data_IF_960697056214
#
_entry.id   IF_960697056214
#
_cell.length_a   1.000
_cell.length_b   1.000
_cell.length_c   1.000
_cell.angle_alpha   90.00
_cell.angle_beta   90.00
_cell.angle_gamma   90.00
#
_symmetry.space_group_name_H-M   'P 1'
#
loop_
_entity.id
_entity.type
_entity.pdbx_description
1 polymer ?
#
# COMPACT_ATOMS: atom_id res chain seq x y z
N UNK A 1 0.41 -23.98 33.13
CA UNK A 1 1.88 -24.53 34.04
C UNK A 1 1.68 -25.85 33.05
N UNK A 2 2.90 -25.99 32.90
CA UNK A 2 3.60 -27.52 32.49
C UNK A 2 3.19 -27.87 30.95
N UNK A 3 4.51 -27.45 30.35
CA UNK A 3 5.69 -28.16 30.02
C UNK A 3 6.29 -30.03 30.14
N UNK A 4 6.74 -30.27 29.00
CA UNK A 4 7.55 -31.09 28.06
C UNK A 4 7.14 -32.44 27.82
N UNK A 5 7.72 -33.03 27.38
CA UNK A 5 7.59 -34.10 26.95
C UNK A 5 9.21 -34.12 26.41
N UNK A 6 9.76 -35.46 27.11
CA UNK A 6 11.14 -35.96 27.10
C UNK A 6 11.27 -36.99 26.29
N UNK A 7 12.56 -37.47 25.14
CA UNK A 7 12.79 -38.91 24.23
C UNK A 7 13.81 -38.93 24.64
N UNK A 8 14.12 -40.62 24.93
CA UNK A 8 15.74 -41.17 25.73
C UNK A 8 15.97 -42.04 25.29
N UNK A 9 17.51 -42.66 25.22
CA UNK A 9 18.00 -43.99 25.43
C UNK A 9 18.32 -44.60 23.92
N UNK A 10 19.28 -45.69 24.30
CA UNK A 10 20.35 -46.25 23.52
C UNK A 10 21.12 -46.12 22.34
N UNK A 11 22.50 -46.24 22.71
CA UNK A 11 23.59 -46.72 23.56
C UNK A 11 24.08 -48.04 23.09
N UNK A 12 25.27 -48.54 23.26
CA UNK A 12 26.21 -49.42 22.84
C UNK A 12 26.80 -49.07 21.34
N UNK A 13 27.87 -49.73 21.56
CA UNK A 13 29.21 -50.12 21.83
C UNK A 13 30.94 -50.07 21.75
N UNK A 14 31.77 -49.65 23.14
CA UNK A 14 33.13 -50.20 22.72
C UNK A 14 34.36 -50.23 21.58
N UNK A 15 35.42 -49.12 21.69
CA UNK A 15 36.45 -50.33 22.01
C UNK A 15 37.66 -49.76 22.27
N UNK A 16 38.97 -50.19 22.70
CA UNK A 16 39.89 -49.27 23.42
C UNK A 16 40.95 -50.25 23.38
N UNK A 17 42.61 -49.24 23.63
CA UNK A 17 43.00 -48.49 24.22
C UNK A 17 44.70 -48.00 23.39
N UNK A 18 45.66 -47.25 24.30
CA UNK A 18 46.85 -47.02 24.02
C UNK A 18 47.84 -46.25 22.91
N UNK A 19 48.90 -45.33 23.08
CA UNK A 19 50.03 -45.06 24.22
C UNK A 19 50.44 -44.00 24.08
N UNK A 20 50.89 -43.09 25.23
CA UNK A 20 51.76 -41.86 25.23
C UNK A 20 52.31 -40.88 24.05
N UNK A 21 52.92 -40.01 23.88
CA UNK A 21 54.00 -39.29 25.08
C UNK A 21 53.94 -38.10 24.66
N UNK A 22 54.06 -37.28 26.45
CA UNK A 22 55.00 -36.32 26.74
C UNK A 22 55.33 -34.95 26.03
N UNK A 23 54.80 -33.96 25.87
CA UNK A 23 55.64 -32.86 26.83
C UNK A 23 55.11 -31.23 26.52
N UNK A 24 55.30 -30.01 27.37
CA UNK A 24 54.74 -28.89 26.94
C UNK A 24 55.15 -27.66 26.41
N UNK A 25 54.19 -26.68 25.41
CA UNK A 25 54.56 -25.30 25.27
C UNK A 25 53.80 -24.95 26.04
N UNK A 26 54.18 -23.59 27.21
CA UNK A 26 53.49 -22.27 27.30
C UNK A 26 53.21 -21.32 26.64
N UNK A 27 52.25 -20.88 26.26
CA UNK A 27 52.07 -19.55 25.47
C UNK A 27 50.69 -19.05 26.46
N UNK A 28 50.96 -17.78 27.76
CA UNK A 28 50.06 -17.02 27.92
C UNK A 28 49.68 -15.81 27.53
N UNK A 29 48.56 -15.74 26.88
CA UNK A 29 48.27 -14.37 26.39
C UNK A 29 47.03 -14.22 27.04
N UNK A 30 46.76 -12.57 27.25
CA UNK A 30 46.35 -12.18 28.48
C UNK A 30 44.81 -12.15 28.16
N UNK A 31 43.42 -12.73 29.01
CA UNK A 31 42.22 -12.20 28.94
C UNK A 31 41.79 -10.71 29.07
N UNK A 32 41.63 -9.86 28.22
CA UNK A 32 40.62 -8.56 28.09
C UNK A 32 39.13 -8.88 28.69
N UNK A 33 38.60 -8.85 29.86
CA UNK A 33 37.14 -9.33 29.45
C UNK A 33 36.95 -7.45 29.35
N UNK A 34 35.83 -7.28 28.51
CA UNK A 34 35.24 -6.28 28.41
C UNK A 34 33.83 -5.95 29.08
N UNK A 35 33.84 -4.93 29.70
CA UNK A 35 32.63 -5.25 30.60
C UNK A 35 31.26 -4.72 29.96
N UNK A 36 30.21 -5.16 30.77
CA UNK A 36 28.69 -4.64 29.51
C UNK A 36 28.57 -3.38 30.53
N UNK A 37 28.56 -2.36 29.29
CA UNK A 37 27.96 -0.91 29.58
C UNK A 37 26.63 -1.32 30.08
N UNK A 38 26.53 -0.54 31.13
CA UNK A 38 25.09 -0.17 31.76
C UNK A 38 24.48 0.86 31.46
N UNK A 39 23.73 1.55 30.67
CA UNK A 39 23.09 2.59 30.48
C UNK A 39 22.12 2.77 31.39
N UNK A 40 21.45 3.66 31.99
CA UNK A 40 20.59 3.68 32.57
C UNK A 40 19.34 4.89 31.92
N UNK A 41 17.46 5.11 32.38
CA UNK A 41 16.93 5.87 31.83
C UNK A 41 16.83 7.42 32.54
N UNK A 42 16.30 7.83 32.39
CA UNK A 42 14.90 7.76 31.60
C UNK A 42 15.57 9.90 31.05
N UNK A 43 15.23 9.91 29.40
CA UNK A 43 14.83 11.49 29.46
C UNK A 43 13.79 11.84 29.47
N UNK A 44 13.38 13.38 30.36
CA UNK A 44 12.02 13.81 30.42
C UNK A 44 12.46 14.79 29.35
N UNK A 45 11.21 15.00 28.62
CA UNK A 45 10.99 16.03 27.07
C UNK A 45 11.18 17.98 27.88
N UNK A 46 11.56 18.77 27.05
CA UNK A 46 11.63 20.19 27.18
C UNK A 46 10.31 20.81 26.33
N UNK A 47 9.96 21.54 26.91
CA UNK A 47 8.93 22.67 25.92
C UNK A 47 8.82 23.33 25.05
N UNK A 48 8.31 23.58 24.15
CA UNK A 48 8.09 24.25 23.26
C UNK A 48 8.90 24.98 22.93
N UNK A 49 9.38 25.60 21.40
CA UNK A 49 9.77 26.68 20.73
C UNK A 49 9.25 26.81 19.46
N UNK A 50 8.48 27.64 18.84
CA UNK A 50 7.71 28.05 17.56
C UNK A 50 8.90 28.74 16.81
N UNK A 51 8.53 27.87 15.58
CA UNK A 51 8.65 28.66 13.77
C UNK A 51 9.20 27.38 13.15
N UNK A 52 8.01 27.60 12.22
CA UNK A 52 7.96 27.32 10.80
C UNK A 52 7.67 28.68 9.74
N UNK A 53 8.55 29.37 9.59
CA UNK A 53 8.39 30.24 8.37
C UNK A 53 7.72 29.82 7.44
N UNK A 54 6.50 29.93 6.70
CA UNK A 54 6.03 29.71 5.46
C UNK A 54 6.93 30.39 4.97
N UNK A 55 7.25 30.25 4.17
CA UNK A 55 8.18 30.52 2.40
C UNK A 55 8.25 29.77 1.28
N UNK A 56 6.80 30.80 0.75
CA UNK A 56 6.88 31.06 -1.10
C UNK A 56 6.47 29.65 -1.70
N UNK A 57 5.18 29.18 -1.99
CA UNK A 57 4.50 28.77 -3.38
C UNK A 57 3.13 29.80 -3.24
N UNK A 58 3.21 30.75 -3.95
CA UNK A 58 1.82 31.78 -3.79
C UNK A 58 0.91 31.24 -4.45
N UNK A 59 -0.16 30.81 -3.81
CA UNK A 59 -1.55 30.60 -4.11
C UNK A 59 -2.84 30.74 -3.45
N UNK A 60 -3.24 32.08 -3.36
CA UNK A 60 -4.13 32.89 -2.77
C UNK A 60 -5.39 32.38 -2.90
N UNK A 61 -6.18 31.52 -2.35
CA UNK A 61 -7.78 31.43 -2.49
C UNK A 61 -8.16 32.55 -1.35
N UNK A 62 -8.78 33.76 -2.43
CA UNK A 62 -10.00 34.68 -1.40
C UNK A 62 -11.64 33.82 -1.76
N UNK A 63 -11.96 33.53 -0.49
CA UNK A 63 -13.20 32.88 -0.08
C UNK A 63 -14.22 34.02 0.43
N UNK A 64 -14.53 35.49 -0.22
CA UNK A 64 -14.72 36.26 0.42
C UNK A 64 -15.38 37.29 -0.64
N UNK A 65 -15.99 36.86 -1.55
CA UNK A 65 -17.36 37.71 -2.61
C UNK A 65 -18.45 36.69 -3.15
N UNK A 66 -19.69 36.81 -1.91
CA UNK A 66 -21.18 36.60 -2.42
C UNK A 66 -21.48 37.98 -3.66
N UNK A 67 -21.66 37.34 -4.99
CA UNK A 67 -22.16 38.46 -5.71
C UNK A 67 -23.82 37.41 -6.13
N UNK A 68 -24.68 38.18 -6.53
CA UNK A 68 -25.80 37.38 -6.66
C UNK A 68 -26.30 36.93 -8.19
N UNK A 69 -27.01 35.92 -8.04
CA UNK A 69 -26.97 35.43 -9.34
C UNK A 69 -28.30 35.73 -10.62
N UNK A 70 -28.56 36.39 -11.37
CA UNK A 70 -29.56 36.91 -12.56
C UNK A 70 -30.47 35.83 -13.21
N UNK A 71 -31.79 35.80 -12.33
CA UNK A 71 -32.65 34.31 -12.69
C UNK A 71 -33.10 34.88 -14.61
N UNK A 72 -32.99 34.46 -15.54
CA UNK A 72 -33.27 34.15 -16.62
C UNK A 72 -34.51 33.40 -17.24
N UNK A 73 -35.43 33.69 -17.75
CA UNK A 73 -36.64 32.93 -18.06
C UNK A 73 -36.51 32.44 -19.26
N UNK A 74 -36.24 31.61 -20.23
CA UNK A 74 -36.62 31.57 -21.53
C UNK A 74 -37.60 30.72 -21.92
N UNK A 75 -38.34 31.09 -22.73
CA UNK A 75 -39.73 30.73 -23.35
C UNK A 75 -39.32 30.47 -24.81
N UNK A 76 -39.17 29.50 -25.69
CA UNK A 76 -39.43 29.07 -27.30
C UNK A 76 -40.88 29.18 -27.12
N UNK A 77 -40.88 30.03 -28.02
CA UNK A 77 -42.24 30.02 -28.95
C UNK A 77 -41.81 29.58 -30.27
N UNK A 78 -43.27 29.51 -31.12
CA UNK A 78 -42.76 28.29 -32.29
C UNK A 78 -43.34 28.83 -33.66
N UNK A 79 -42.73 28.85 -34.86
CA UNK A 79 -43.80 28.42 -35.88
C UNK A 79 -42.36 27.92 -37.29
N UNK A 80 -42.50 26.92 -37.54
CA UNK A 80 -42.80 26.73 -39.38
C UNK A 80 -41.60 27.34 -40.17
N UNK A 81 -40.73 26.48 -41.24
CA UNK A 81 -41.49 25.71 -42.15
C UNK A 81 -41.04 25.04 -43.37
N UNK A 82 -41.38 24.31 -43.98
CA UNK A 82 -40.98 24.03 -45.46
C UNK A 82 -39.49 23.20 -45.72
N UNK A 83 -39.76 21.59 -45.91
CA UNK A 83 -39.27 20.66 -46.48
C UNK A 83 -38.33 20.61 -47.52
N UNK A 84 -37.56 19.71 -47.81
CA UNK A 84 -36.90 19.58 -49.46
C UNK A 84 -36.78 17.71 -49.29
N UNK A 85 -37.24 16.51 -50.29
CA UNK A 85 -37.53 15.36 -50.12
C UNK A 85 -36.18 15.06 -50.97
N UNK A 86 -35.23 13.76 -50.36
CA UNK A 86 -34.04 13.26 -51.10
C UNK A 86 -34.23 11.84 -50.43
N UNK A 87 -34.13 10.73 -51.62
CA UNK A 87 -34.43 9.21 -51.79
C UNK A 87 -34.20 8.93 -50.69
N UNK A 88 -34.59 7.58 -50.07
CA UNK A 88 -34.58 6.26 -48.74
C UNK A 88 -33.28 5.67 -49.67
N UNK A 89 -32.56 5.22 -49.24
CA UNK A 89 -31.53 4.36 -49.61
C UNK A 89 -31.55 2.90 -48.61
N UNK A 90 -32.22 2.16 -48.49
CA UNK A 90 -32.67 1.09 -46.95
C UNK A 90 -31.41 -0.27 -47.02
N UNK A 91 -30.11 -0.31 -46.15
CA UNK A 91 -29.53 -1.35 -45.88
C UNK A 91 -28.85 -0.69 -44.61
N UNK A 92 -30.15 -1.23 -43.81
CA UNK A 92 -29.88 -1.89 -42.21
C UNK A 92 -29.07 -2.58 -41.94
N UNK A 93 -27.75 -2.86 -42.13
CA UNK A 93 -27.27 -3.70 -41.22
C UNK A 93 -27.22 -3.81 -40.13
N UNK A 94 -28.32 -4.75 -39.48
CA UNK A 94 -28.66 -5.16 -37.83
C UNK A 94 -26.92 -5.73 -37.55
N UNK A 95 -25.89 -4.53 -36.77
CA UNK A 95 -25.11 -5.37 -35.55
C UNK A 95 -25.54 -6.28 -34.80
N UNK A 96 -25.18 -7.41 -34.97
CA UNK A 96 -25.55 -8.77 -34.47
C UNK A 96 -26.00 -7.75 -32.44
N UNK A 97 -26.57 -8.40 -31.71
CA UNK A 97 -26.41 -8.25 -30.52
C UNK A 97 -25.15 -8.52 -29.95
N UNK A 98 -24.44 -7.62 -29.11
CA UNK A 98 -23.35 -7.32 -28.84
C UNK A 98 -23.69 -8.92 -27.40
N UNK A 99 -22.76 -9.44 -26.70
CA UNK A 99 -22.99 -10.43 -26.50
C UNK A 99 -22.90 -9.55 -24.94
N UNK A 100 -24.09 -9.89 -24.01
CA UNK A 100 -24.44 -9.41 -22.63
C UNK A 100 -23.11 -9.31 -22.06
N UNK A 101 -22.35 -8.22 -21.55
CA UNK A 101 -21.18 -7.46 -20.48
C UNK A 101 -21.20 -7.85 -19.39
N UNK A 102 -21.23 -9.50 -18.84
CA UNK A 102 -21.24 -10.13 -17.71
C UNK A 102 -20.32 -11.19 -17.68
N UNK A 103 -19.17 -10.67 -18.16
CA UNK A 103 -18.04 -12.00 -18.33
C UNK A 103 -16.97 -10.65 -17.90
N UNK A 104 -17.26 -9.50 -17.26
CA UNK A 104 -16.00 -8.95 -16.08
C UNK A 104 -15.89 -10.27 -14.93
N UNK A 105 -15.35 -11.47 -15.03
CA UNK A 105 -14.49 -12.09 -14.22
C UNK A 105 -13.86 -11.25 -13.45
N UNK A 106 -13.38 -11.17 -12.29
CA UNK A 106 -12.43 -10.29 -11.72
C UNK A 106 -11.20 -10.93 -11.73
N UNK A 107 -10.42 -10.62 -12.15
CA UNK A 107 -8.86 -10.85 -13.16
C UNK A 107 -8.52 -11.92 -11.65
N UNK A 108 -8.61 -13.03 -11.67
CA UNK A 108 -7.98 -13.35 -10.08
C UNK A 108 -6.46 -13.51 -10.40
N UNK A 109 -5.70 -12.28 -9.60
CA UNK A 109 -4.25 -12.84 -9.35
C UNK A 109 -4.24 -13.68 -8.47
N UNK A 110 -2.74 -13.94 -8.15
CA UNK A 110 -1.94 -14.63 -7.24
C UNK A 110 -0.86 -13.12 -6.57
N UNK A 111 -0.38 -13.26 -5.48
CA UNK A 111 0.45 -12.54 -5.01
C UNK A 111 1.79 -12.69 -5.70
N UNK A 112 1.89 -14.06 -6.21
CA UNK A 112 3.19 -14.19 -7.33
C UNK A 112 3.63 -13.58 -8.52
N UNK A 113 1.49 -13.07 -9.02
CA UNK A 113 2.02 -12.37 -10.42
C UNK A 113 2.38 -10.95 -9.74
N UNK A 114 1.48 -10.25 -8.66
CA UNK A 114 1.97 -9.25 -7.89
C UNK A 114 3.58 -8.61 -7.52
N UNK A 115 4.23 -10.18 -7.33
CA UNK A 115 5.77 -9.80 -6.74
C UNK A 115 6.55 -10.44 -8.14
N UNK A 116 5.85 -10.65 -9.23
CA UNK A 116 7.03 -10.91 -10.11
C UNK A 116 7.30 -9.39 -11.03
N UNK A 117 8.90 -9.29 -11.37
CA UNK A 117 10.09 -8.71 -11.96
C UNK A 117 10.26 -8.25 -10.35
N UNK A 118 10.70 -8.43 -9.69
CA UNK A 118 11.35 -7.87 -8.28
C UNK A 118 11.08 -6.31 -8.14
N UNK A 119 12.02 -5.74 -8.16
CA UNK A 119 11.80 -3.89 -8.32
C UNK A 119 10.69 -3.64 -9.30
N UNK A 120 10.98 -4.25 -10.02
CA UNK A 120 9.94 -3.74 -11.32
C UNK A 120 8.49 -4.18 -11.21
N UNK A 121 7.90 -4.91 -10.04
CA UNK A 121 6.95 -5.69 -9.72
C UNK A 121 5.38 -5.01 -9.77
N UNK A 122 4.45 -5.09 -10.00
CA UNK A 122 3.41 -4.00 -9.26
C UNK A 122 2.86 -3.78 -8.23
N UNK A 123 3.47 -4.84 -7.47
CA UNK A 123 3.62 -4.58 -5.46
C UNK A 123 5.16 -2.85 -5.65
N UNK A 124 6.49 -3.28 -6.10
CA UNK A 124 7.24 -1.94 -6.17
C UNK A 124 6.77 -0.93 -6.74
N UNK A 125 5.85 -0.96 -8.09
CA UNK A 125 5.31 0.13 -8.75
C UNK A 125 4.51 0.84 -7.84
N UNK A 126 3.27 -0.04 -7.64
CA UNK A 126 2.06 0.80 -6.56
C UNK A 126 2.77 1.20 -5.35
N UNK A 127 3.84 0.60 -4.38
CA UNK A 127 3.39 1.19 -3.40
C UNK A 127 4.79 2.02 -3.14
N UNK A 128 5.75 1.80 -3.80
CA UNK A 128 7.06 3.10 -4.44
C UNK A 128 6.32 4.24 -4.88
N UNK A 129 5.15 4.35 -5.82
CA UNK A 129 4.21 5.69 -5.98
C UNK A 129 3.59 6.04 -4.94
N UNK A 130 3.26 5.17 -4.09
CA UNK A 130 2.72 5.73 -2.13
C UNK A 130 3.99 6.20 -1.46
N UNK A 131 5.06 5.75 -1.41
CA UNK A 131 5.83 6.43 -1.11
C UNK A 131 6.68 7.77 -1.48
N UNK A 132 6.26 7.66 -2.72
CA UNK A 132 7.23 8.92 -3.76
C UNK A 132 8.41 9.14 -4.46
N UNK A 133 9.31 7.62 -4.44
CA UNK A 133 9.88 6.79 -4.75
C UNK A 133 9.83 6.34 -6.37
N UNK A 134 8.96 6.69 -6.96
CA UNK A 134 8.36 5.80 -8.29
C UNK A 134 7.06 6.61 -9.05
N UNK A 135 7.01 6.89 -9.99
CA UNK A 135 6.04 7.84 -10.89
C UNK A 135 4.64 6.20 -10.80
N UNK A 136 3.57 6.68 -11.40
CA UNK A 136 2.47 5.43 -12.07
C UNK A 136 2.96 4.54 -12.95
N UNK A 137 3.86 5.24 -13.69
CA UNK A 137 4.33 4.44 -14.86
C UNK A 137 5.28 3.57 -14.61
N UNK A 138 5.97 3.34 -13.01
CA UNK A 138 7.32 2.60 -12.08
C UNK A 138 8.58 3.29 -12.19
N UNK A 139 8.94 4.32 -13.19
CA UNK A 139 9.98 5.12 -13.50
C UNK A 139 10.24 5.72 -11.82
N UNK A 140 11.88 6.10 -11.60
CA UNK A 140 12.45 6.19 -10.27
C UNK A 140 12.10 7.90 -10.32
N UNK A 141 11.66 8.07 -9.12
CA UNK A 141 11.84 9.66 -8.49
C UNK A 141 13.15 9.83 -8.27
N UNK A 142 13.34 11.05 -7.70
CA UNK A 142 14.97 11.25 -6.74
C UNK A 142 14.75 10.72 -5.42
N UNK A 143 13.98 10.62 -4.86
CA UNK A 143 13.92 9.64 -3.68
C UNK A 143 14.29 8.51 -3.68
N UNK A 144 14.20 7.78 -4.76
CA UNK A 144 14.47 6.37 -4.91
C UNK A 144 16.38 6.40 -4.64
N UNK A 145 16.80 7.20 -5.25
CA UNK A 145 18.24 7.29 -4.72
C UNK A 145 18.93 7.32 -3.27
N UNK A 146 17.76 8.19 -2.50
CA UNK A 146 17.85 7.76 -1.09
C UNK A 146 18.18 9.34 -0.94
N UNK A 147 17.27 9.34 0.64
CA UNK A 147 16.99 10.86 0.98
C UNK A 147 17.00 10.30 2.78
N UNK A 148 17.14 11.39 3.14
CA UNK A 148 16.39 11.94 5.31
C UNK A 148 15.25 11.93 5.27
N UNK A 149 15.11 10.92 6.11
CA UNK A 149 13.53 11.09 6.66
C UNK A 149 13.33 12.65 7.78
N UNK A 150 12.36 13.72 7.52
CA UNK A 150 12.52 14.82 8.05
C UNK A 150 12.50 14.58 9.96
N UNK A 151 11.74 13.18 10.13
CA UNK A 151 11.22 12.76 11.07
C UNK A 151 11.90 11.67 12.13
N UNK A 152 12.50 11.39 12.16
CA UNK A 152 13.66 10.68 12.54
C UNK A 152 15.13 11.09 12.25
N UNK A 153 15.86 11.54 11.02
CA UNK A 153 17.22 11.48 10.67
C UNK A 153 17.63 10.56 10.25
N UNK A 154 17.09 9.63 9.46
CA UNK A 154 17.27 8.19 9.17
C UNK A 154 17.67 8.17 7.65
N UNK A 155 18.28 7.84 6.99
CA UNK A 155 19.03 7.31 5.53
C UNK A 155 18.03 6.44 4.87
N UNK A 156 16.91 7.00 3.82
CA UNK A 156 15.63 5.97 3.40
C UNK A 156 16.84 5.68 2.05
N UNK A 157 16.24 4.40 1.73
CA UNK A 157 16.94 3.71 0.44
C UNK A 157 16.03 3.09 -0.48
N UNK A 158 15.82 2.77 -2.06
CA UNK A 158 15.20 2.15 -2.63
C UNK A 158 14.08 2.98 -3.12
N UNK A 159 13.08 1.70 -3.69
CA UNK A 159 11.98 2.33 -4.43
C UNK A 159 10.62 1.85 -2.98
N UNK A 160 11.58 0.90 -1.53
CA UNK A 160 10.13 1.25 -0.40
C UNK A 160 10.95 2.49 0.61
N UNK A 161 11.50 3.32 0.22
CA UNK A 161 12.49 4.16 1.41
C UNK A 161 12.97 3.04 2.74
N UNK A 162 13.92 2.01 2.35
CA UNK A 162 14.08 0.95 3.23
C UNK A 162 15.21 1.89 4.26
N UNK A 163 15.19 1.71 5.54
CA UNK A 163 15.82 2.58 6.77
C UNK A 163 16.80 1.21 7.27
N UNK A 164 16.84 -0.17 7.44
CA UNK A 164 17.69 -1.08 7.98
C UNK A 164 18.92 -1.30 7.81
N UNK A 165 19.62 -0.40 6.95
CA UNK A 165 21.08 -0.78 6.38
C UNK A 165 21.51 -1.61 5.11
N UNK A 166 21.36 -1.02 4.06
CA UNK A 166 21.69 -1.40 2.80
C UNK A 166 22.52 -0.76 2.11
N UNK A 167 23.75 -1.82 1.14
CA UNK A 167 24.71 -1.04 0.84
C UNK A 167 24.50 -0.41 -0.63
N UNK A 168 23.39 -0.72 -1.02
CA UNK A 168 22.55 -0.22 -2.66
C UNK A 168 21.00 -0.43 -2.69
N UNK A 169 20.72 0.04 -3.32
CA UNK A 169 19.24 0.47 -4.02
C UNK A 169 18.81 -0.74 -4.08
N UNK A 170 19.40 -2.01 -4.98
CA UNK A 170 18.80 -3.66 -5.55
C UNK A 170 18.87 -3.98 -3.67
N UNK A 171 19.95 -4.20 -2.81
CA UNK A 171 19.83 -5.06 -2.02
C UNK A 171 18.75 -4.39 -0.83
N UNK A 172 18.28 -3.11 -0.41
CA UNK A 172 16.95 -2.23 -0.13
C UNK A 172 16.09 -2.85 -0.44
N UNK A 173 15.58 -3.12 -1.79
CA UNK A 173 14.24 -3.44 -2.61
C UNK A 173 14.07 -5.06 -2.61
N UNK A 174 15.65 -5.67 -2.34
CA UNK A 174 15.27 -7.60 -2.39
C UNK A 174 15.14 -8.10 -0.93
N UNK A 175 15.87 -7.21 0.09
CA UNK A 175 15.00 -7.05 1.64
C UNK A 175 13.71 -6.76 1.82
N UNK A 176 13.40 -5.54 1.15
CA UNK A 176 11.95 -5.36 1.91
C UNK A 176 10.81 -6.55 0.80
N UNK A 177 11.46 -6.34 -0.17
CA UNK A 177 10.14 -7.35 -1.14
C UNK A 177 10.14 -8.50 -0.35
N UNK A 178 11.18 -9.19 0.03
CA UNK A 178 10.97 -10.09 0.58
C UNK A 178 10.33 -10.33 1.74
N UNK A 179 10.51 -9.19 2.53
CA UNK A 179 9.77 -8.71 4.07
C UNK A 179 8.29 -9.04 3.22
N UNK A 180 8.28 -7.80 2.96
CA UNK A 180 6.46 -7.22 2.39
C UNK A 180 6.04 -8.97 1.53
N UNK A 181 6.58 -9.66 0.88
CA UNK A 181 5.92 -10.85 0.29
C UNK A 181 5.41 -11.94 1.87
N UNK A 182 5.96 -12.08 2.62
CA UNK A 182 5.66 -12.64 3.62
C UNK A 182 4.74 -11.64 4.32
N UNK A 183 4.41 -10.86 4.87
CA UNK A 183 3.51 -9.63 4.90
C UNK A 183 1.94 -10.36 4.28
N UNK A 184 2.42 -10.16 2.94
CA UNK A 184 1.32 -10.38 1.98
C UNK A 184 0.87 -11.80 2.27
N UNK A 185 1.70 -12.87 2.09
CA UNK A 185 1.11 -14.02 2.47
C UNK A 185 0.36 -14.55 4.02
N UNK A 186 0.85 -13.87 5.54
CA UNK A 186 0.29 -13.83 6.42
C UNK A 186 -1.37 -12.38 6.46
N UNK A 187 -1.85 -12.08 5.30
CA UNK A 187 -2.69 -10.77 5.13
C UNK A 187 -3.60 -11.92 4.10
N UNK A 188 -3.17 -12.26 3.37
CA UNK A 188 -4.03 -13.54 2.75
C UNK A 188 -4.67 -14.37 3.57
N UNK A 189 -3.92 -15.66 4.71
CA UNK A 189 -4.34 -16.12 5.49
C UNK A 189 -5.70 -15.34 6.86
N UNK A 190 -5.07 -14.52 7.18
CA UNK A 190 -5.94 -13.68 7.96
C UNK A 190 -7.07 -13.73 7.48
N UNK A 191 -7.37 -12.83 5.63
CA UNK A 191 -8.32 -12.25 5.28
C UNK A 191 -9.23 -13.68 5.02
N UNK A 192 -8.44 -14.93 4.49
CA UNK A 192 -9.27 -16.24 4.22
C UNK A 192 -9.88 -17.02 5.69
N UNK A 193 -9.03 -16.61 6.79
CA UNK A 193 -9.84 -17.27 7.87
C UNK A 193 -11.20 -16.30 8.34
N UNK A 194 -11.49 -14.96 7.67
CA UNK A 194 -12.55 -14.00 7.77
C UNK A 194 -13.72 -14.45 6.53
N UNK A 195 -13.20 -15.23 5.69
CA UNK A 195 -14.18 -15.47 4.43
C UNK A 195 -14.05 -14.44 3.33
N UNK A 196 -13.14 -13.82 3.54
CA UNK A 196 -12.89 -12.62 2.94
C UNK A 196 -11.73 -12.23 1.49
N UNK A 197 -12.84 -12.33 0.32
CA UNK A 197 -11.57 -12.62 -1.17
C UNK A 197 -11.12 -11.36 -1.43
N UNK A 198 -9.66 -10.77 -0.62
CA UNK A 198 -9.36 -9.77 -1.27
C UNK A 198 -9.15 -9.38 -3.12
N UNK A 199 -9.56 -8.32 -3.19
CA UNK A 199 -10.00 -7.51 -4.55
C UNK A 199 -8.18 -7.24 -4.58
N UNK A 200 -7.67 -6.54 -5.97
CA UNK A 200 -6.60 -6.04 -6.22
C UNK A 200 -6.05 -4.72 -5.39
N UNK A 201 -6.94 -3.95 -5.26
CA UNK A 201 -6.76 -2.62 -4.96
C UNK A 201 -6.85 -3.09 -3.19
N UNK A 202 -7.27 -3.72 -2.12
CA UNK A 202 -7.43 -3.76 -1.33
C UNK A 202 -5.85 -4.57 -0.27
N UNK A 203 -5.71 -5.71 -1.33
CA UNK A 203 -4.64 -6.13 -1.62
C UNK A 203 -3.15 -5.28 -1.66
N UNK A 204 -3.39 -4.66 -2.77
CA UNK A 204 -2.23 -3.44 -2.61
C UNK A 204 -1.80 -2.61 -1.55
N UNK A 205 -3.56 -2.22 -0.74
CA UNK A 205 -3.38 -1.42 0.43
C UNK A 205 -3.12 -1.88 1.61
N UNK A 206 -3.14 -3.17 1.24
CA UNK A 206 -2.79 -3.88 2.64
C UNK A 206 -1.17 -3.90 2.82
N UNK A 207 -0.83 -4.59 1.47
CA UNK A 207 1.03 -4.72 1.43
C UNK A 207 1.43 -3.49 1.93
N UNK A 208 1.05 -2.09 1.23
CA UNK A 208 1.56 -0.91 0.96
C UNK A 208 1.49 -0.75 2.66
N UNK A 209 0.24 -0.73 3.47
CA UNK A 209 0.23 -0.57 4.51
C UNK A 209 1.43 -1.06 5.77
N UNK A 210 1.55 -2.66 5.38
CA UNK A 210 2.66 -3.46 6.07
C UNK A 210 4.34 -2.69 5.86
N UNK A 211 4.15 -2.01 4.71
CA UNK A 211 5.15 -1.02 4.25
C UNK A 211 5.42 -0.11 5.41
N UNK A 212 4.62 1.12 5.45
CA UNK A 212 4.92 1.98 6.29
C UNK A 212 4.60 1.98 8.03
N UNK A 213 3.35 0.67 8.29
CA UNK A 213 3.36 0.23 9.58
C UNK A 213 3.03 -1.08 9.68
N UNK A 214 4.09 -1.89 9.73
CA UNK A 214 4.09 -3.27 9.77
C UNK A 214 2.79 -3.86 10.76
N UNK A 215 2.56 -3.20 11.89
CA UNK A 215 1.75 -3.67 13.17
C UNK A 215 -0.10 -3.36 12.29
N UNK A 216 0.10 -2.64 11.92
CA UNK A 216 -1.06 -1.87 11.09
C UNK A 216 -2.08 -2.75 10.63
N UNK A 217 -1.05 -3.96 10.07
CA UNK A 217 -1.38 -4.96 9.29
C UNK A 217 -1.30 -6.16 10.03
N UNK A 218 0.14 -6.07 10.58
CA UNK A 218 -0.44 -7.59 11.43
C UNK A 218 -0.31 -7.72 12.93
N UNK A 219 -0.84 -6.98 13.95
CA UNK A 219 -1.81 -7.28 15.03
C UNK A 219 -3.07 -7.42 15.19
N UNK A 220 -3.71 -7.82 16.16
CA UNK A 220 -5.02 -7.83 16.75
C UNK A 220 -5.84 -6.43 16.45
N UNK A 221 -6.65 -6.72 15.51
CA UNK A 221 -7.37 -5.27 15.06
C UNK A 221 -6.64 -4.38 13.94
N UNK A 222 -5.92 -5.54 13.04
CA UNK A 222 -5.01 -4.88 11.81
C UNK A 222 -6.16 -4.62 10.85
N UNK A 223 -5.65 -3.98 9.32
CA UNK A 223 -6.31 -4.15 8.56
C UNK A 223 -7.19 -4.81 7.95
N UNK A 224 -7.00 -6.72 8.05
CA UNK A 224 -7.79 -7.35 7.42
C UNK A 224 -8.98 -7.26 8.80
N UNK A 225 -9.06 -7.35 10.07
CA UNK A 225 -10.06 -7.13 10.89
C UNK A 225 -11.02 -5.68 10.72
N UNK A 226 -10.32 -4.74 10.55
CA UNK A 226 -11.05 -3.72 10.15
C UNK A 226 -11.77 -3.06 8.74
N UNK A 227 -11.23 -4.23 7.68
CA UNK A 227 -11.80 -4.63 6.36
C UNK A 227 -12.82 -5.21 6.50
N UNK A 228 -13.24 -6.05 7.49
CA UNK A 228 -14.29 -6.86 7.94
C UNK A 228 -15.17 -6.12 8.47
N UNK A 229 -14.69 -5.54 9.47
CA UNK A 229 -15.83 -4.35 10.23
C UNK A 229 -16.34 -4.06 9.49
N UNK A 230 -15.85 -3.22 8.55
CA UNK A 230 -15.86 -2.36 7.22
C UNK A 230 -17.25 -2.58 6.27
N UNK A 231 -17.16 -3.82 6.02
CA UNK A 231 -17.55 -4.59 4.93
C UNK A 231 -18.87 -5.06 5.53
N UNK A 232 -19.25 -5.13 7.45
CA UNK A 232 -20.21 -5.48 8.18
C UNK A 232 -20.99 -4.37 7.75
N UNK A 233 -20.46 -3.14 7.74
CA UNK A 233 -21.25 -1.72 7.91
C UNK A 233 -21.58 -1.50 6.90
N UNK A 234 -21.34 -2.07 5.45
CA UNK A 234 -22.12 -2.11 4.78
C UNK A 234 -21.01 -1.20 3.47
N UNK A 235 -20.01 -0.86 3.76
CA UNK A 235 -19.35 0.14 3.55
C UNK A 235 -18.00 -1.06 1.74
N UNK A 236 -17.74 -0.39 1.23
CA UNK A 236 -16.79 -1.45 -0.20
C UNK A 236 -16.14 -0.28 -1.12
N UNK A 237 -15.46 -1.04 -1.79
CA UNK A 237 -14.25 0.03 -2.45
C UNK A 237 -13.48 0.88 -1.83
N UNK A 238 -13.05 2.13 -2.08
CA UNK A 238 -12.08 2.54 -2.02
C UNK A 238 -12.54 3.15 -0.49
N UNK A 239 -14.14 3.44 -0.08
CA UNK A 239 -14.74 3.66 1.77
C UNK A 239 -14.24 2.72 2.43
N UNK A 240 -14.26 1.38 1.93
CA UNK A 240 -14.67 0.42 3.59
C UNK A 240 -12.39 -0.17 3.10
N UNK A 241 -12.03 0.49 2.17
CA UNK A 241 -10.34 0.44 2.27
C UNK A 241 -10.02 1.77 3.28
N UNK A 242 -10.39 2.97 2.95
CA UNK A 242 -9.59 4.04 3.60
C UNK A 242 -10.04 3.81 5.07
N UNK A 243 -11.09 3.54 5.18
CA UNK A 243 -11.87 3.26 6.40
C UNK A 243 -11.22 2.41 7.16
N UNK A 244 -10.63 1.12 6.71
CA UNK A 244 -9.66 0.02 7.19
C UNK A 244 -8.32 0.34 7.73
N UNK A 245 -7.79 1.08 6.63
CA UNK A 245 -6.58 1.71 6.72
C UNK A 245 -6.23 3.00 8.16
N UNK A 246 -7.54 3.84 7.85
CA UNK A 246 -7.53 4.89 9.48
C UNK A 246 -7.29 3.68 10.60
N UNK A 247 -8.56 2.74 10.43
CA UNK A 247 -8.79 2.18 12.19
C UNK A 247 -7.39 1.36 12.51
N UNK A 248 -6.87 0.99 11.35
CA UNK A 248 -5.55 0.15 11.94
C UNK A 248 -4.61 1.25 12.49
N UNK A 249 -4.65 2.47 12.77
CA UNK A 249 -3.71 3.07 13.32
C UNK A 249 -4.33 3.17 14.72
N UNK A 250 -5.03 2.62 15.33
CA UNK A 250 -5.34 2.78 16.89
C UNK A 250 -4.79 1.53 17.53
N UNK A 251 -4.35 1.92 18.73
CA UNK A 251 -3.61 0.80 19.28
C UNK A 251 -4.78 0.31 20.39
N UNK A 252 -4.93 -1.42 20.04
CA UNK A 252 -5.96 -1.92 20.85
C UNK A 252 -5.95 -1.62 22.20
N UNK A 253 -4.71 -1.52 22.88
CA UNK A 253 -4.93 -1.87 24.24
C UNK A 253 -5.22 -0.29 24.70
N UNK A 254 -4.70 1.13 24.18
CA UNK A 254 -5.30 2.04 24.60
C UNK A 254 -5.74 3.03 24.26
N UNK A 255 -6.88 2.20 23.20
CA UNK A 255 -8.04 2.93 22.15
C UNK A 255 -7.96 4.78 22.23
N UNK A 256 -6.11 4.54 21.57
CA UNK A 256 -5.84 6.05 21.31
C UNK A 256 -5.27 5.56 19.53
N UNK A 257 -5.07 6.78 18.47
CA UNK A 257 -4.27 6.83 17.96
C UNK A 257 -2.63 6.96 17.69
N UNK A 258 -1.83 5.77 17.16
CA UNK A 258 -0.57 5.53 17.48
C UNK A 258 0.01 5.58 15.67
N UNK A 259 0.18 6.68 15.55
CA UNK A 259 0.43 6.86 14.05
C UNK A 259 1.43 8.33 14.28
N UNK A 260 2.87 8.41 15.15
CA UNK A 260 3.24 9.64 15.70
C UNK A 260 4.01 10.49 14.66
N UNK A 261 4.42 9.74 13.14
CA UNK A 261 4.87 10.57 12.00
C UNK A 261 3.65 11.23 11.14
N UNK A 262 2.19 10.78 11.97
CA UNK A 262 1.16 11.56 11.11
C UNK A 262 0.11 12.25 12.32
N UNK A 263 0.94 12.63 13.43
CA UNK A 263 0.74 13.40 14.36
C UNK A 263 -0.42 12.67 15.27
N UNK A 264 -0.61 11.82 15.08
CA UNK A 264 -1.83 10.63 16.17
C UNK A 264 -3.29 11.51 15.79
N UNK A 265 -3.68 11.96 15.12
CA UNK A 265 -5.19 12.99 14.61
C UNK A 265 -5.35 11.52 13.69
N UNK A 266 -6.91 12.10 13.83
CA UNK A 266 -7.57 11.37 12.59
C UNK A 266 -7.80 11.86 11.17
N UNK A 267 -7.78 13.37 11.19
CA UNK A 267 -7.97 14.40 9.71
C UNK A 267 -6.38 13.99 9.32
N UNK A 268 -4.95 13.70 10.32
CA UNK A 268 -4.08 14.02 9.03
C UNK A 268 -4.00 12.39 8.67
N UNK A 269 -3.98 11.59 10.10
CA UNK A 269 -3.90 10.11 9.72
C UNK A 269 -4.65 9.62 8.27
N UNK A 270 -6.40 10.15 8.00
CA UNK A 270 -6.86 10.15 6.63
C UNK A 270 -6.41 10.59 5.52
N UNK A 271 -5.77 11.65 5.93
CA UNK A 271 -5.29 12.95 4.73
C UNK A 271 -4.25 11.71 3.94
N UNK A 272 -3.61 11.87 4.88
CA UNK A 272 -2.28 10.70 4.36
C UNK A 272 -2.49 9.04 4.11
N UNK A 273 -3.34 8.52 4.46
CA UNK A 273 -3.86 6.75 4.04
C UNK A 273 -4.55 7.40 2.64
N UNK A 274 -5.44 8.56 2.82
CA UNK A 274 -5.98 8.82 1.15
C UNK A 274 -5.32 9.16 0.12
N UNK A 275 -3.84 10.15 0.38
CA UNK A 275 -2.99 10.37 -0.49
C UNK A 275 -2.34 9.22 -1.00
N UNK A 276 -2.26 8.16 0.05
CA UNK A 276 -1.36 6.63 -0.50
C UNK A 276 -2.26 5.88 -1.27
N UNK A 277 -3.82 5.86 -0.77
CA UNK A 277 -4.35 5.37 -1.85
C UNK A 277 -4.43 5.19 -3.19
N UNK A 278 -4.83 7.28 -3.34
CA UNK A 278 -4.60 7.42 -4.69
C UNK A 278 -3.59 7.12 -5.73
N UNK A 279 -1.79 7.00 -4.92
CA UNK A 279 -0.91 6.42 -5.74
C UNK A 279 -1.17 5.20 -6.39
N UNK A 280 -1.77 4.47 -5.47
CA UNK A 280 -1.62 2.45 -5.13
C UNK A 280 -2.61 3.21 -6.91
N UNK A 281 -3.95 3.19 -6.68
CA UNK A 281 -4.79 3.45 -8.09
C UNK A 281 -3.95 4.02 -9.54
N UNK A 282 -3.57 5.18 -9.23
CA UNK A 282 -2.96 5.43 -10.57
C UNK A 282 -1.75 4.53 -10.76
N UNK A 283 -0.73 4.11 -10.30
CA UNK A 283 -0.36 2.73 -10.56
C UNK A 283 -1.22 1.38 -11.21
N UNK A 284 -1.86 1.36 -10.48
CA UNK A 284 -3.02 -0.12 -10.94
C UNK A 284 -3.63 0.20 -12.16
N UNK A 285 -3.99 1.94 -12.20
CA UNK A 285 -4.49 2.37 -13.61
C UNK A 285 -3.49 2.08 -14.83
N UNK A 286 -2.13 2.68 -14.77
CA UNK A 286 -1.23 2.63 -15.39
C UNK A 286 -1.23 1.14 -15.96
N UNK A 287 -1.01 0.45 -14.97
CA UNK A 287 -0.92 -1.20 -15.82
C UNK A 287 -1.86 -1.55 -16.35
N UNK A 288 -2.91 -1.35 -16.35
CA UNK A 288 -4.02 -1.39 -16.93
C UNK A 288 -4.17 -1.14 -18.32
N UNK A 289 -3.87 0.32 -18.62
CA UNK A 289 -3.27 1.06 -19.89
C UNK A 289 -2.45 0.50 -20.55
N UNK A 290 -1.37 -0.40 -20.41
CA UNK A 290 -0.25 -0.63 -21.09
C UNK A 290 -0.57 -2.27 -21.25
N UNK A 291 -0.98 -3.22 -20.10
CA UNK A 291 -1.46 -4.08 -21.07
C UNK A 291 -2.70 -4.11 -21.87
N UNK A 292 -3.61 -2.91 -21.74
CA UNK A 292 -4.56 -2.48 -22.62
C UNK A 292 -3.79 -1.76 -24.31
N UNK A 293 -2.77 -1.17 -24.41
CA UNK A 293 -2.23 -0.97 -25.30
C UNK A 293 -0.95 -2.00 -25.73
N UNK A 294 -0.60 -3.20 -25.17
CA UNK A 294 0.28 -4.20 -25.81
C UNK A 294 -0.70 -4.80 -26.54
N UNK A 295 -1.97 -5.31 -25.44
CA UNK A 295 -2.98 -6.18 -26.13
C UNK A 295 -3.26 -5.75 -27.75
N UNK A 296 -3.65 -4.41 -28.33
CA UNK A 296 -3.56 -3.51 -29.32
C UNK A 296 -2.42 -4.02 -30.71
N UNK A 297 -1.77 -3.45 -29.87
CA UNK A 297 -0.01 -3.49 -30.95
C UNK A 297 0.21 -5.27 -30.89
N UNK A 298 0.21 -6.12 -29.90
CA UNK A 298 0.05 -7.65 -30.32
C UNK A 298 -0.99 -8.61 -29.78
N UNK A 299 -1.73 -8.45 -30.76
CA UNK A 299 -2.65 -9.64 -30.56
C UNK A 299 -2.73 -11.03 -30.29
N UNK A 300 -2.47 -11.41 -28.87
CA UNK A 300 -1.85 -12.40 -28.59
C UNK A 300 -2.91 -13.11 -28.30
N UNK A 301 -3.73 -14.76 -27.78
CA UNK A 301 -4.19 -15.52 -26.84
C UNK A 301 -4.20 -14.81 -25.60
N UNK A 302 -5.19 -14.84 -24.87
CA UNK A 302 -6.09 -13.40 -23.88
C UNK A 302 -5.42 -14.56 -22.39
N UNK A 303 -3.97 -13.87 -21.94
CA UNK A 303 -3.42 -14.24 -20.79
C UNK A 303 -3.48 -12.86 -20.32
N UNK A 304 -4.51 -13.33 -19.11
CA UNK A 304 -4.71 -11.82 -18.13
C UNK A 304 -4.92 -10.67 -18.50
N UNK A 305 -6.22 -10.04 -18.23
CA UNK A 305 -6.70 -8.65 -18.49
C UNK A 305 -7.65 -8.51 -17.13
N UNK A 306 -6.71 -7.05 -16.32
CA UNK A 306 -7.19 -6.39 -15.30
C UNK A 306 -8.55 -5.91 -16.01
N UNK A 307 -9.41 -5.94 -14.59
CA UNK A 307 -10.86 -5.51 -15.05
C UNK A 307 -10.30 -3.79 -15.45
N UNK A 308 -11.29 -3.03 -16.18
CA UNK A 308 -11.50 -1.31 -16.26
C UNK A 308 -12.14 -0.77 -15.31
N UNK A 309 -11.79 -0.11 -14.83
CA UNK A 309 -11.77 1.03 -13.51
C UNK A 309 -12.08 2.37 -13.52
N UNK A 310 -13.00 2.87 -13.47
CA UNK A 310 -14.09 4.45 -13.45
C UNK A 310 -13.48 5.13 -12.75
N UNK A 311 -12.61 5.78 -12.78
CA UNK A 311 -12.01 6.78 -12.03
C UNK A 311 -12.88 8.11 -11.41
N UNK A 312 -13.54 8.68 -12.46
CA UNK A 312 -14.78 9.77 -11.98
C UNK A 312 -15.62 9.34 -10.77
N UNK A 313 -15.86 8.14 -10.83
CA UNK A 313 -17.09 7.83 -9.89
C UNK A 313 -16.39 7.73 -8.34
N UNK A 314 -15.02 6.91 -8.55
CA UNK A 314 -13.88 7.11 -7.49
C UNK A 314 -13.96 8.51 -6.52
N UNK A 315 -14.12 9.28 -7.04
CA UNK A 315 -13.97 10.91 -6.83
C UNK A 315 -15.13 11.64 -6.14
N UNK A 316 -15.97 10.88 -6.82
CA UNK A 316 -17.67 11.46 -5.96
C UNK A 316 -17.47 10.46 -4.88
N UNK A 317 -17.08 9.45 -4.91
CA UNK A 317 -17.30 8.42 -3.70
C UNK A 317 -16.31 9.14 -2.42
N UNK A 318 -14.98 9.75 -2.42
CA UNK A 318 -14.11 9.67 -1.59
C UNK A 318 -14.61 11.10 -1.18
N UNK A 319 -15.31 12.24 -1.91
CA UNK A 319 -15.69 13.44 -1.24
C UNK A 319 -17.19 13.12 -0.54
N UNK A 320 -17.98 11.90 -0.85
CA UNK A 320 -19.10 11.63 -0.27
C UNK A 320 -18.60 11.20 1.14
N UNK A 321 -17.46 10.38 1.45
CA UNK A 321 -17.16 9.84 2.48
C UNK A 321 -17.00 10.82 3.54
N UNK A 322 -16.11 11.53 2.90
CA UNK A 322 -15.21 12.67 4.06
C UNK A 322 -16.23 13.83 4.69
N UNK A 323 -17.71 13.98 3.58
CA UNK A 323 -18.98 14.46 4.38
C UNK A 323 -19.69 13.97 5.38
N UNK A 324 -19.51 12.48 5.40
CA UNK A 324 -20.00 11.80 6.94
C UNK A 324 -19.28 11.48 7.90
N UNK A 325 -17.94 12.09 7.47
CA UNK A 325 -16.99 11.56 8.92
C UNK A 325 -16.80 13.36 9.63
N UNK A 326 -17.97 14.24 9.55
CA UNK A 326 -17.06 16.00 9.89
C UNK A 326 -18.76 16.24 10.79
#
# INVERSE_FOLDING_TARGET
MNKICIYTAGLIALTQPAVATNLPAQFSTRTTALQPIQQSSPYSAPDSISDFSNADLGVQFDLSNSAPIPTQVFIPDGSQSSLHNLPNDNSSVQPAPSPPLNLLEQATFTLRQLFSKDSDSLVAVAVGNAEGTRTPEGDHSTHFYGHTDPGNGVWNLGTFSYQHGADSVEEADAKQLARLKRQAQVMQEKASAKGLKLTLEETLNGIDLANQAPEALLDVAGYIDWLAQAQSLGMSGAEAILWARVQSFIDPKTQRWNAPGLGNTAESITRDQQRRMQAIARAIDRQNDSIAADARLNPQPIGFRLPRWNLAQRLLNQMSAWLNWA
#
